data_IF_002388741276
#
_entry.id   IF_002388741276
#
_cell.length_a   1.000
_cell.length_b   1.000
_cell.length_c   1.000
_cell.angle_alpha   90.00
_cell.angle_beta   90.00
_cell.angle_gamma   90.00
#
_symmetry.space_group_name_H-M   'P 1'
#
loop_
_entity.id
_entity.type
_entity.pdbx_description
1 polymer ?
#
# COMPACT_ATOMS: atom_id res chain seq x y z
N UNK A 1 0.13 -15.72 10.27
CA UNK A 1 -0.63 -14.83 10.49
C UNK A 1 -0.30 -13.49 10.40
N UNK A 2 -0.55 -12.85 9.32
CA UNK A 2 0.09 -11.21 9.29
C UNK A 2 -0.27 -10.78 8.29
N UNK A 3 -0.41 -8.90 8.27
CA UNK A 3 -0.30 -8.30 7.11
C UNK A 3 0.57 -8.11 6.22
N UNK A 4 0.38 -7.90 5.19
CA UNK A 4 0.61 -7.56 3.85
C UNK A 4 0.09 -5.75 3.63
N UNK A 5 0.98 -4.84 2.89
CA UNK A 5 0.86 -3.84 2.40
C UNK A 5 0.70 -4.80 0.82
N UNK A 6 -0.41 -4.21 0.01
CA UNK A 6 -0.13 -4.81 -1.24
C UNK A 6 -0.59 -2.85 -2.17
N UNK A 7 0.50 -2.89 -2.91
CA UNK A 7 0.95 -1.14 -3.74
C UNK A 7 0.53 -1.84 -5.64
N UNK A 8 -0.10 -0.90 -5.96
CA UNK A 8 -0.67 -1.07 -7.30
C UNK A 8 -0.49 0.04 -7.45
N UNK A 9 0.13 0.28 -9.38
CA UNK A 9 -0.01 1.07 -9.65
C UNK A 9 -0.61 1.21 -11.00
N UNK A 10 -0.77 2.40 -11.88
CA UNK A 10 -1.74 2.58 -13.18
C UNK A 10 -1.13 3.60 -13.61
N UNK A 11 -0.66 3.90 -15.04
CA UNK A 11 -0.19 4.96 -15.89
C UNK A 11 -1.18 6.46 -15.52
N UNK A 12 -0.59 7.67 -15.52
CA UNK A 12 -1.14 8.82 -15.00
C UNK A 12 -2.14 9.24 -16.57
N UNK A 13 -1.51 8.82 -17.61
CA UNK A 13 -1.88 9.09 -18.87
C UNK A 13 -2.72 7.94 -19.71
N UNK A 14 -2.39 6.74 -19.30
CA UNK A 14 -3.37 5.68 -20.21
C UNK A 14 -4.62 5.20 -18.98
N UNK A 15 -4.44 5.54 -18.13
CA UNK A 15 -5.34 5.18 -16.54
C UNK A 15 -5.00 3.24 -16.55
N UNK A 16 -4.15 2.49 -17.70
CA UNK A 16 -3.75 1.32 -17.58
C UNK A 16 -2.95 0.45 -16.32
N UNK A 17 -3.03 -0.13 -15.44
CA UNK A 17 -2.55 -1.14 -14.62
C UNK A 17 -1.21 -1.48 -15.28
N UNK A 18 -0.01 -0.90 -14.57
CA UNK A 18 1.35 -1.52 -14.60
C UNK A 18 1.89 -2.34 -13.72
N UNK A 19 1.36 -2.50 -12.66
CA UNK A 19 1.88 -3.50 -11.97
C UNK A 19 1.62 -3.04 -10.23
N UNK A 20 2.41 -4.49 -9.45
CA UNK A 20 1.59 -4.80 -8.24
C UNK A 20 2.85 -5.06 -7.24
N UNK A 21 2.91 -5.14 -6.29
CA UNK A 21 3.82 -5.32 -5.30
C UNK A 21 3.75 -5.49 -4.10
N UNK A 22 3.68 -6.97 -3.46
CA UNK A 22 3.47 -6.70 -1.52
C UNK A 22 4.55 -6.94 -0.97
N UNK A 23 4.31 -6.13 0.49
CA UNK A 23 5.33 -6.07 1.41
C UNK A 23 5.65 -7.36 2.16
N UNK A 24 6.72 -7.35 2.48
CA UNK A 24 6.90 -8.46 3.26
C UNK A 24 5.84 -8.21 4.84
N UNK A 25 6.10 -9.95 5.35
CA UNK A 25 4.78 -9.80 6.09
C UNK A 25 5.48 -9.36 7.11
N UNK A 26 4.31 -8.33 7.76
CA UNK A 26 4.57 -7.48 9.28
C UNK A 26 3.85 -8.00 10.42
N UNK A 27 3.61 -9.12 9.91
CA UNK A 27 3.36 -9.85 11.66
C UNK A 27 1.67 -8.91 11.87
N UNK A 28 1.74 -9.00 13.39
CA UNK A 28 0.58 -8.15 13.75
C UNK A 28 1.01 -6.30 14.21
N UNK A 29 2.17 -6.01 13.40
CA UNK A 29 2.36 -4.73 13.44
C UNK A 29 1.69 -3.95 12.25
N UNK A 30 0.56 -3.03 13.02
CA UNK A 30 -0.33 -2.06 11.80
C UNK A 30 0.55 -0.61 12.10
N UNK A 31 1.59 -0.77 12.63
CA UNK A 31 1.85 1.11 12.92
C UNK A 31 2.26 1.89 11.87
N UNK A 32 2.43 0.81 10.41
CA UNK A 32 2.00 1.37 9.59
C UNK A 32 1.15 2.14 8.79
N UNK A 33 0.18 1.69 9.09
CA UNK A 33 -1.24 2.03 9.50
C UNK A 33 -2.15 3.60 9.80
N UNK A 34 -0.98 3.41 11.18
CA UNK A 34 -1.62 4.50 11.95
C UNK A 34 -0.46 5.95 11.57
N UNK A 35 1.09 5.13 11.30
CA UNK A 35 1.41 6.43 10.43
C UNK A 35 1.23 7.12 9.63
N UNK A 36 0.15 6.40 8.54
CA UNK A 36 -0.38 7.22 7.11
C UNK A 36 -1.70 8.09 7.75
N UNK A 37 -2.21 7.75 8.89
CA UNK A 37 -3.26 8.72 9.86
C UNK A 37 -4.73 8.02 9.53
N UNK A 38 -4.86 6.79 8.97
CA UNK A 38 -5.75 5.98 8.91
C UNK A 38 -6.14 5.34 10.10
N UNK A 39 -7.71 4.96 10.57
CA UNK A 39 -8.14 4.15 11.61
C UNK A 39 -7.46 2.62 11.16
N UNK A 40 -7.31 1.82 11.88
CA UNK A 40 -6.93 0.35 11.91
C UNK A 40 -8.21 -0.50 11.70
N UNK A 41 -9.07 0.04 12.25
CA UNK A 41 -10.41 -1.37 12.14
C UNK A 41 -10.87 -1.18 11.52
N UNK A 42 -11.38 -0.32 10.10
CA UNK A 42 -11.82 -0.41 9.44
C UNK A 42 -11.33 -0.63 7.44
N UNK A 43 -10.48 -0.47 8.03
CA UNK A 43 -9.77 -0.56 6.59
C UNK A 43 -8.76 -1.94 6.30
N UNK A 44 -8.51 -2.79 7.18
CA UNK A 44 -7.54 -4.18 6.52
C UNK A 44 -9.06 -4.96 5.93
N UNK A 45 -8.48 -5.72 4.96
CA UNK A 45 -9.16 -6.14 3.95
C UNK A 45 -10.11 -5.45 3.30
N UNK A 46 -9.98 -4.05 2.97
CA UNK A 46 -11.36 -3.20 3.28
C UNK A 46 -11.57 -2.62 1.41
N UNK A 47 -10.19 -3.18 1.09
CA UNK A 47 -10.50 -2.49 -0.83
C UNK A 47 -8.69 -1.36 -0.96
N UNK A 48 -8.65 -0.82 -1.75
CA UNK A 48 -7.43 -0.19 -1.81
C UNK A 48 -8.06 1.80 -1.26
N UNK A 49 -6.44 2.30 -1.27
CA UNK A 49 -6.74 3.95 -1.13
C UNK A 49 -6.20 4.46 -1.80
N UNK A 50 -6.27 5.67 -2.64
CA UNK A 50 -5.64 6.56 -3.02
C UNK A 50 -4.63 6.98 -2.39
N UNK A 51 -2.81 7.03 -2.99
CA UNK A 51 -1.92 7.80 -1.72
C UNK A 51 -1.99 8.42 -2.84
N UNK A 52 -1.98 9.60 -1.45
CA UNK A 52 -1.33 11.20 -1.54
C UNK A 52 0.43 11.21 -1.38
N UNK A 53 0.09 12.27 -1.90
CA UNK A 53 1.71 12.65 -1.91
C UNK A 53 3.18 12.42 -0.61
N UNK A 54 2.19 12.93 0.68
CA UNK A 54 2.82 12.84 1.50
C UNK A 54 2.78 11.20 2.13
N UNK A 55 2.26 10.18 1.69
CA UNK A 55 2.71 9.01 2.34
C UNK A 55 3.20 8.13 1.84
N UNK A 56 4.24 8.73 0.43
CA UNK A 56 5.35 8.08 -0.26
C UNK A 56 6.12 7.69 0.84
N UNK A 57 6.78 8.63 1.45
CA UNK A 57 7.88 8.62 2.79
C UNK A 57 7.89 7.68 3.39
N UNK A 58 6.43 6.95 3.98
CA UNK A 58 6.27 6.29 4.80
C UNK A 58 6.04 4.39 4.09
N UNK A 59 5.40 4.75 3.26
CA UNK A 59 5.37 3.44 2.37
C UNK A 59 6.56 3.12 1.47
N UNK A 60 7.58 3.93 0.75
CA UNK A 60 8.77 3.67 -0.06
C UNK A 60 9.74 2.26 1.14
N UNK A 61 9.63 2.53 2.29
CA UNK A 61 10.95 1.34 2.95
C UNK A 61 10.34 0.18 2.40
N UNK A 62 8.96 -0.28 2.67
CA UNK A 62 8.15 -1.65 2.26
C UNK A 62 8.11 -2.25 1.40
N UNK A 63 8.41 -1.49 0.09
CA UNK A 63 8.72 -1.70 -1.07
C UNK A 63 10.03 -1.84 -1.98
N UNK A 64 10.50 -2.51 -3.31
CA UNK A 64 11.19 -2.45 -3.61
C UNK A 64 11.27 -1.76 -5.13
N UNK A 65 10.28 -1.49 -5.38
CA UNK A 65 9.75 -0.61 -6.27
C UNK A 65 10.00 0.99 -6.04
N UNK A 66 10.77 1.62 -6.82
CA UNK A 66 11.02 3.18 -6.75
C UNK A 66 9.90 3.73 -6.98
N UNK A 67 8.93 4.50 -5.78
CA UNK A 67 7.39 5.57 -5.88
C UNK A 67 7.63 6.14 -6.90
N UNK A 68 6.87 6.43 -8.09
CA UNK A 68 7.39 7.57 -8.99
C UNK A 68 5.63 8.58 -8.98
N UNK A 69 5.77 9.33 -8.13
CA UNK A 69 4.35 9.94 -7.81
C UNK A 69 3.84 10.52 -9.05
N UNK A 70 5.30 11.15 -9.44
CA UNK A 70 4.82 12.04 -11.20
C UNK A 70 4.04 11.57 -12.46
N UNK A 71 4.89 10.23 -11.87
CA UNK A 71 4.33 9.19 -13.61
C UNK A 71 3.37 8.06 -13.42
N UNK A 72 2.91 7.38 -12.13
CA UNK A 72 1.88 6.86 -11.29
C UNK A 72 0.60 7.19 -10.50
N UNK A 73 -0.26 6.73 -11.33
CA UNK A 73 -1.29 6.53 -9.45
C UNK A 73 -1.20 5.68 -8.99
N UNK A 74 -0.79 6.05 -7.54
CA UNK A 74 -1.17 4.38 -6.78
C UNK A 74 -2.21 4.66 -5.89
N UNK A 75 -2.31 2.88 -5.67
CA UNK A 75 -3.61 2.66 -4.30
C UNK A 75 -2.55 1.26 -3.87
N UNK A 76 -2.69 1.82 -2.10
CA UNK A 76 -1.89 0.98 -1.36
C UNK A 76 -3.88 -0.17 -0.55
N UNK A 77 -3.42 -1.25 -0.41
CA UNK A 77 -4.50 -2.12 0.44
C UNK A 77 -3.54 -2.36 1.34
N UNK A 78 -4.35 -3.05 2.76
CA UNK A 78 -3.95 -3.74 3.61
C UNK A 78 -4.63 -5.11 3.98
N UNK A 79 -3.80 -6.29 3.38
CA UNK A 79 -4.26 -7.31 3.59
C UNK A 79 -3.97 -8.30 4.61
N UNK A 80 -4.63 -8.80 5.82
CA UNK A 80 -4.76 -9.34 6.52
C UNK A 80 -4.65 -11.08 6.49
N UNK A 81 -3.81 -11.79 6.55
CA UNK A 81 -4.18 -13.59 6.51
C UNK A 81 -3.61 -14.13 7.51
N UNK A 82 -4.19 -15.64 7.73
CA UNK A 82 -3.84 -16.47 8.81
C UNK A 82 -2.58 -16.99 7.96
N UNK A 83 -2.61 -17.20 6.85
CA UNK A 83 -1.98 -18.16 5.96
C UNK A 83 -1.25 -16.88 4.68
N UNK A 84 -0.13 -17.28 4.47
CA UNK A 84 0.12 -16.62 3.09
C UNK A 84 0.74 -17.35 1.96
#
# INVERSE_FOLDING_TARGET
MGLKLRLEWFNKKTEFYEGEEHSNDLGEDGSVIEALGIPFENNINNGGFNVPQEWIKTLQPYFKHSIDWATYIYQVSFDYRDNW
#
